data_IF_170696139817
#
_entry.id   IF_170696139817
#
_cell.length_a   1.000
_cell.length_b   1.000
_cell.length_c   1.000
_cell.angle_alpha   90.00
_cell.angle_beta   90.00
_cell.angle_gamma   90.00
#
_symmetry.space_group_name_H-M   'P 1'
#
loop_
_entity.id
_entity.type
_entity.pdbx_description
1 polymer ?
#
# COMPACT_ATOMS: atom_id res chain seq x y z
N UNK A 1 -0.22 -1.75 8.95
CA UNK A 1 0.83 -0.88 8.80
C UNK A 1 0.28 0.83 8.83
N UNK A 2 0.79 1.77 8.98
CA UNK A 2 0.84 3.08 8.57
C UNK A 2 1.49 3.63 7.22
N UNK A 3 1.36 3.76 6.13
CA UNK A 3 2.13 5.03 5.63
C UNK A 3 1.76 6.06 5.55
N UNK A 4 2.35 6.82 5.53
CA UNK A 4 2.33 8.39 5.98
C UNK A 4 3.04 9.22 5.51
N UNK A 5 2.30 9.91 4.21
CA UNK A 5 2.77 11.11 3.72
C UNK A 5 3.44 10.18 2.33
N UNK A 6 4.16 11.07 1.44
CA UNK A 6 4.48 9.86 0.20
C UNK A 6 5.85 10.34 -0.03
N UNK A 7 6.46 8.91 -0.28
CA UNK A 7 7.65 8.81 -0.20
C UNK A 7 7.73 7.89 0.80
N UNK A 8 7.45 7.85 2.24
CA UNK A 8 6.98 6.65 3.11
C UNK A 8 7.50 5.11 2.79
N UNK A 9 8.19 4.73 3.64
CA UNK A 9 7.95 3.11 3.27
C UNK A 9 8.48 2.33 4.26
N UNK A 10 7.98 1.16 4.06
CA UNK A 10 8.00 -0.37 5.05
C UNK A 10 8.67 -1.78 4.91
N UNK A 11 9.35 -2.21 5.35
CA UNK A 11 9.77 -3.41 4.66
C UNK A 11 8.87 -4.48 5.77
N UNK A 12 8.24 -5.31 5.12
CA UNK A 12 7.25 -6.36 5.29
C UNK A 12 7.74 -7.49 4.60
N UNK A 13 7.90 -9.19 5.55
CA UNK A 13 8.36 -10.39 4.83
C UNK A 13 8.86 -10.10 4.15
N UNK A 14 10.19 -9.58 3.99
CA UNK A 14 11.11 -9.41 2.89
C UNK A 14 10.79 -8.37 2.03
N UNK A 15 9.90 -7.55 1.75
CA UNK A 15 9.25 -7.11 0.50
C UNK A 15 8.86 -5.58 1.08
N UNK A 16 9.77 -4.42 0.51
CA UNK A 16 9.62 -3.20 0.31
C UNK A 16 8.46 -2.67 -0.05
N UNK A 17 7.56 -1.87 0.56
CA UNK A 17 6.55 -1.17 0.04
C UNK A 17 6.37 0.62 0.85
N UNK A 18 6.44 0.97 -0.54
CA UNK A 18 6.22 2.63 -0.36
C UNK A 18 4.97 3.36 -0.91
N UNK A 19 4.63 4.40 -0.13
CA UNK A 19 3.60 4.96 -1.03
C UNK A 19 3.89 5.71 -1.60
N UNK A 20 3.30 5.78 -3.37
CA UNK A 20 4.24 6.85 -3.81
C UNK A 20 3.04 8.07 -4.28
N UNK A 21 1.76 8.00 -4.18
CA UNK A 21 1.24 8.74 -4.08
C UNK A 21 -0.42 8.22 -3.58
N UNK A 22 -0.93 9.53 -3.26
CA UNK A 22 -2.88 9.26 -2.61
C UNK A 22 -3.50 10.32 -3.61
N UNK A 23 -4.79 9.63 -4.39
CA UNK A 23 -5.46 10.70 -5.14
C UNK A 23 -6.92 9.41 -5.26
N UNK A 24 -7.93 10.71 -5.14
CA UNK A 24 -9.12 10.22 -4.74
C UNK A 24 -9.58 8.97 -4.03
N UNK A 25 -9.06 8.53 -2.89
CA UNK A 25 -8.98 7.31 -2.05
C UNK A 25 -8.57 6.46 -2.82
N UNK A 26 -7.49 6.86 -3.79
CA UNK A 26 -6.78 5.14 -3.76
C UNK A 26 -5.11 5.84 -3.41
N UNK A 27 -4.06 5.13 -3.62
CA UNK A 27 -3.08 4.82 -2.63
C UNK A 27 -2.37 4.13 -3.82
N UNK A 28 -1.32 4.53 -3.88
CA UNK A 28 -0.37 4.25 -5.41
C UNK A 28 0.59 3.77 -4.26
N UNK A 29 0.94 2.42 -4.44
CA UNK A 29 1.88 1.67 -3.81
C UNK A 29 3.15 0.64 -4.91
N UNK A 30 4.46 1.28 -4.44
CA UNK A 30 5.46 0.26 -5.06
C UNK A 30 6.06 0.04 -4.11
N UNK A 31 5.65 -2.17 -4.33
CA UNK A 31 5.61 -3.06 -3.77
C UNK A 31 7.20 -4.06 -4.76
N UNK A 32 8.11 -3.95 -4.19
CA UNK A 32 9.11 -4.19 -5.06
C UNK A 32 9.43 -3.70 -6.21
N UNK A 33 9.17 -4.57 -7.49
CA UNK A 33 9.22 -4.06 -8.77
C UNK A 33 7.76 -3.43 -9.11
N UNK A 34 6.99 -3.78 -8.60
CA UNK A 34 5.44 -3.73 -9.19
C UNK A 34 5.17 -2.35 -8.76
N UNK A 35 3.83 -1.87 -9.20
CA UNK A 35 3.32 -0.55 -8.38
C UNK A 35 1.76 -0.72 -8.67
N UNK A 36 1.35 -0.67 -7.78
CA UNK A 36 -0.21 -1.55 -7.42
C UNK A 36 -1.24 -0.09 -6.60
N UNK A 37 -2.10 -0.33 -7.23
CA UNK A 37 -3.46 1.04 -6.50
C UNK A 37 -4.11 0.04 -5.66
N UNK A 38 -4.45 0.90 -4.92
CA UNK A 38 -5.33 -0.07 -3.62
C UNK A 38 -6.43 1.11 -2.85
N UNK A 39 -7.60 0.82 -3.58
CA UNK A 39 -8.65 1.47 -2.92
C UNK A 39 -9.24 1.46 -1.52
N UNK A 40 -9.50 2.59 -0.72
CA UNK A 40 -10.51 2.10 0.91
C UNK A 40 -11.08 1.14 0.60
N UNK A 41 -10.84 0.26 1.61
CA UNK A 41 -11.59 -1.07 1.62
C UNK A 41 -11.38 -2.21 0.65
N UNK A 42 -10.58 -1.73 -0.25
CA UNK A 42 -10.39 -2.99 -1.58
C UNK A 42 -8.82 -3.25 -0.92
N UNK A 43 -9.15 -4.40 -1.87
CA UNK A 43 -7.39 -5.21 -1.45
C UNK A 43 -6.61 -5.71 -3.31
N UNK A 44 -5.72 -5.84 -2.85
CA UNK A 44 -4.63 -5.57 -4.24
C UNK A 44 -3.66 -7.03 -3.88
N UNK A 45 -3.27 -7.41 -5.18
CA UNK A 45 -2.37 -8.63 -5.10
C UNK A 45 -0.90 -8.28 -5.46
N UNK A 46 0.17 -8.47 -4.92
CA UNK A 46 1.41 -8.38 -5.35
C UNK A 46 2.39 -9.37 -5.04
N UNK A 47 2.38 -9.90 -6.13
CA UNK A 47 3.45 -11.53 -6.26
C UNK A 47 2.52 -12.47 -4.80
N UNK A 48 3.15 -12.49 -4.04
CA UNK A 48 2.53 -13.57 -3.02
C UNK A 48 1.68 -12.97 -2.20
N UNK A 49 1.84 -11.82 -1.85
CA UNK A 49 1.33 -10.86 -1.04
C UNK A 49 0.07 -10.43 -1.01
N UNK A 50 -0.81 -10.23 -0.34
CA UNK A 50 -2.11 -9.61 0.04
C UNK A 50 -2.19 -8.14 0.41
N UNK A 51 -2.40 -7.44 -0.04
CA UNK A 51 -2.43 -5.77 0.45
C UNK A 51 -3.94 -5.38 0.78
N UNK A 52 -4.37 -4.92 1.71
CA UNK A 52 -5.39 -4.65 1.99
C UNK A 52 -5.75 -2.80 2.88
N UNK A 53 -6.18 -1.59 1.70
CA UNK A 53 -5.68 -0.33 2.17
C UNK A 53 -7.28 -0.06 2.76
N UNK A 54 -7.19 0.38 4.09
CA UNK A 54 -8.37 0.92 4.96
C UNK A 54 -7.91 2.31 5.04
N UNK A 55 -8.38 3.09 5.41
CA UNK A 55 -8.69 4.58 5.95
C UNK A 55 -7.24 5.40 4.76
N UNK A 56 -7.65 5.53 3.87
CA UNK A 56 -7.04 5.88 2.64
C UNK A 56 -7.50 7.60 3.17
N UNK A 57 -6.19 8.59 3.44
CA UNK A 57 -6.61 9.88 3.37
C UNK A 57 -5.83 10.86 2.58
N UNK A 58 -5.48 11.74 2.68
CA UNK A 58 -5.36 12.76 1.54
C UNK A 58 -3.51 12.48 1.17
N UNK A 59 -3.01 12.22 2.10
CA UNK A 59 -1.33 11.55 2.46
C UNK A 59 -1.08 10.76 3.42
N UNK A 60 -2.22 9.90 3.63
CA UNK A 60 -1.43 8.49 4.20
C UNK A 60 -2.51 7.57 4.16
N UNK A 61 -2.10 5.71 4.41
CA UNK A 61 -2.82 4.75 4.01
C UNK A 61 -2.90 4.08 4.80
N UNK A 62 -3.59 3.38 5.31
CA UNK A 62 -3.48 1.85 6.28
C UNK A 62 -3.34 0.84 5.23
N UNK A 63 -2.15 -0.01 5.80
CA UNK A 63 -2.56 -1.47 4.66
C UNK A 63 -2.08 -2.51 5.86
N UNK A 64 -2.91 -3.74 5.57
CA UNK A 64 -3.10 -4.79 5.95
C UNK A 64 -2.08 -6.00 5.21
N UNK A 65 -0.97 -6.53 5.36
CA UNK A 65 -0.11 -7.12 4.75
C UNK A 65 -0.40 -8.70 5.13
N UNK A 66 -1.18 -9.59 3.90
CA UNK A 66 -0.67 -11.16 4.39
C UNK A 66 -0.39 -12.01 2.84
N UNK A 67 0.00 -13.03 3.58
CA UNK A 67 0.35 -13.65 2.62
C UNK A 67 -0.90 -14.56 2.09
N UNK A 68 -0.81 -14.88 1.15
CA UNK A 68 -1.92 -15.33 0.30
C UNK A 68 -2.55 -15.40 -1.29
#
# INVERSE_FOLDING_TARGET
>A
MTLAGTGSRVRVLGTTISLTDVHDGQAALHVDDQDVTCSEGQSATAGSLTLTCADVTSDSVTVTVSLG
#
